data_IF_614767149939
#
_entry.id   IF_614767149939
#
_cell.length_a   1.000
_cell.length_b   1.000
_cell.length_c   1.000
_cell.angle_alpha   90.00
_cell.angle_beta   90.00
_cell.angle_gamma   90.00
#
_symmetry.space_group_name_H-M   'P 1'
#
loop_
_entity.id
_entity.type
_entity.pdbx_description
1 polymer ?
#
# COMPACT_ATOMS: atom_id res chain seq x y z
N UNK A 1 -2.47 38.22 -24.15
CA UNK A 1 -1.89 36.79 -25.28
C UNK A 1 -0.57 36.25 -24.59
N UNK A 2 0.26 36.25 -22.91
CA UNK A 2 1.40 36.33 -23.58
C UNK A 2 1.48 34.78 -23.60
N UNK A 3 2.80 34.66 -24.60
CA UNK A 3 3.09 33.44 -25.04
C UNK A 3 3.57 32.47 -24.40
N UNK A 4 3.56 30.91 -23.69
CA UNK A 4 4.48 30.43 -22.42
C UNK A 4 5.85 30.45 -23.26
N UNK A 5 6.24 30.99 -22.26
CA UNK A 5 7.85 31.18 -21.87
C UNK A 5 8.32 29.82 -22.48
N UNK A 6 8.99 29.31 -23.48
CA UNK A 6 9.52 28.10 -24.53
C UNK A 6 10.46 27.90 -23.62
N UNK A 7 10.76 26.70 -22.14
CA UNK A 7 11.56 26.31 -21.13
C UNK A 7 13.09 26.03 -22.46
N UNK A 8 13.99 26.37 -22.10
CA UNK A 8 15.03 26.29 -22.84
C UNK A 8 15.63 24.37 -22.90
N UNK A 9 15.44 24.22 -24.25
CA UNK A 9 15.91 22.44 -24.54
C UNK A 9 17.48 22.88 -23.99
N UNK A 10 17.77 22.19 -23.39
CA UNK A 10 19.24 21.20 -22.93
C UNK A 10 19.38 20.90 -23.66
N UNK A 11 20.89 21.18 -24.25
CA UNK A 11 21.82 20.37 -25.24
C UNK A 11 21.50 18.92 -24.80
N UNK A 12 21.29 18.09 -25.60
CA UNK A 12 21.94 16.66 -25.73
C UNK A 12 22.60 16.06 -24.57
N UNK A 13 23.94 16.62 -24.94
CA UNK A 13 25.06 16.39 -24.57
C UNK A 13 25.57 16.05 -23.37
N UNK A 14 24.17 17.32 -22.38
CA UNK A 14 24.47 17.53 -20.76
C UNK A 14 23.41 16.55 -20.23
N UNK A 15 22.86 15.98 -20.63
CA UNK A 15 21.87 15.10 -20.16
C UNK A 15 22.37 13.24 -19.70
N UNK A 16 22.61 13.28 -18.73
CA UNK A 16 22.93 11.80 -18.51
C UNK A 16 21.65 10.80 -17.80
N UNK A 17 20.38 11.49 -17.35
CA UNK A 17 19.84 10.72 -16.78
C UNK A 17 18.26 10.76 -17.31
N UNK A 18 17.42 10.51 -17.79
CA UNK A 18 15.94 10.97 -17.88
C UNK A 18 15.27 9.78 -17.05
N UNK A 19 13.67 10.50 -16.04
CA UNK A 19 13.27 9.96 -15.54
C UNK A 19 11.75 10.05 -16.08
N UNK A 20 10.89 9.14 -16.02
CA UNK A 20 9.45 9.40 -16.41
C UNK A 20 8.93 8.76 -15.51
N UNK A 21 7.49 10.17 -14.80
CA UNK A 21 7.00 9.68 -13.52
C UNK A 21 7.84 10.81 -12.31
N UNK A 22 7.03 11.29 -11.82
CA UNK A 22 7.23 12.10 -10.80
C UNK A 22 6.69 11.29 -8.90
N UNK A 23 6.63 9.82 -9.27
CA UNK A 23 5.85 8.98 -8.21
C UNK A 23 7.25 8.53 -6.91
N UNK A 24 6.88 8.06 -6.05
CA UNK A 24 8.30 7.28 -5.19
C UNK A 24 9.36 7.03 -6.05
N UNK A 25 8.90 6.20 -6.97
CA UNK A 25 10.48 5.87 -7.72
C UNK A 25 11.24 6.34 -8.73
N UNK A 26 10.46 7.04 -9.17
CA UNK A 26 11.25 8.42 -9.85
C UNK A 26 11.99 8.96 -9.35
N UNK A 27 11.57 9.81 -8.46
CA UNK A 27 11.45 11.08 -7.43
C UNK A 27 13.35 10.19 -6.78
N UNK A 28 13.22 8.90 -6.19
CA UNK A 28 13.87 8.41 -5.09
C UNK A 28 14.90 7.96 -6.44
N UNK A 29 14.81 7.94 -7.93
CA UNK A 29 15.96 7.39 -8.54
C UNK A 29 16.78 8.68 -8.81
N UNK A 30 16.08 10.15 -9.19
CA UNK A 30 15.84 10.80 -9.33
C UNK A 30 17.47 11.83 -8.31
N UNK A 31 16.60 11.53 -7.05
CA UNK A 31 17.50 12.28 -6.03
C UNK A 31 19.21 11.75 -5.86
N UNK A 32 18.99 9.93 -5.76
CA UNK A 32 20.23 9.02 -6.08
C UNK A 32 20.94 9.55 -7.11
N UNK A 33 20.67 9.67 -8.48
CA UNK A 33 21.21 10.16 -9.58
C UNK A 33 21.90 11.84 -9.06
N UNK A 34 21.48 12.62 -8.74
CA UNK A 34 21.41 13.53 -8.46
C UNK A 34 22.53 13.71 -7.03
N UNK A 35 22.74 13.66 -6.13
CA UNK A 35 23.93 13.04 -5.15
C UNK A 35 25.03 12.27 -5.71
N UNK A 36 25.04 11.68 -6.66
CA UNK A 36 26.21 11.52 -7.86
C UNK A 36 26.69 12.32 -8.96
N UNK A 37 26.06 13.43 -8.75
CA UNK A 37 26.82 14.90 -9.41
C UNK A 37 25.69 14.18 -10.77
N UNK A 38 25.19 13.63 -11.18
CA UNK A 38 24.14 13.19 -12.48
C UNK A 38 22.67 14.22 -12.28
N UNK A 39 22.93 15.18 -13.77
CA UNK A 39 21.77 15.88 -13.81
C UNK A 39 20.20 14.89 -14.83
N UNK A 40 19.45 15.25 -14.26
CA UNK A 40 18.52 14.54 -14.55
C UNK A 40 17.27 15.10 -14.85
N UNK A 41 16.47 14.65 -15.49
CA UNK A 41 15.41 15.68 -16.14
C UNK A 41 13.77 14.60 -15.82
N UNK A 42 13.20 15.07 -14.84
CA UNK A 42 11.67 14.04 -14.61
C UNK A 42 10.69 14.92 -15.08
N UNK A 43 10.05 13.65 -15.76
CA UNK A 43 8.70 14.22 -16.66
C UNK A 43 7.47 13.39 -15.46
N UNK A 44 6.33 14.43 -15.71
CA UNK A 44 5.61 13.84 -14.77
C UNK A 44 4.01 14.32 -15.71
N UNK A 45 3.30 13.19 -15.98
CA UNK A 45 2.55 13.75 -16.69
C UNK A 45 0.95 14.40 -15.70
N UNK A 46 1.19 14.48 -14.39
CA UNK A 46 0.13 15.24 -13.84
C UNK A 46 0.60 16.85 -13.09
N UNK A 47 -0.55 17.20 -12.34
CA UNK A 47 0.18 18.84 -11.73
C UNK A 47 0.85 18.60 -10.83
N UNK A 48 0.93 17.32 -10.21
CA UNK A 48 1.59 17.34 -8.45
C UNK A 48 2.49 15.76 -8.78
N UNK A 49 3.46 15.75 -7.75
CA UNK A 49 4.33 14.79 -7.20
C UNK A 49 3.39 14.11 -6.50
N UNK A 50 5.02 12.44 -6.43
CA UNK A 50 4.09 11.34 -5.47
C UNK A 50 3.50 10.80 -5.68
N UNK A 51 2.49 10.54 -7.19
CA UNK A 51 2.18 9.54 -7.90
C UNK A 51 0.69 9.09 -6.98
N UNK A 52 0.75 7.43 -6.78
CA UNK A 52 -0.01 6.85 -5.51
C UNK A 52 0.53 7.39 -4.42
N UNK A 53 1.35 7.98 -3.73
CA UNK A 53 1.82 8.91 -2.82
C UNK A 53 1.22 9.64 -2.09
N UNK A 54 0.70 10.18 -2.81
CA UNK A 54 0.24 12.09 -3.20
C UNK A 54 -0.50 12.28 -2.09
N UNK A 55 -0.95 13.27 -1.35
CA UNK A 55 -1.45 14.21 -0.55
C UNK A 55 -2.98 14.37 -1.25
N UNK A 56 -3.85 14.59 -1.23
CA UNK A 56 -5.25 15.55 -1.88
C UNK A 56 -5.23 16.60 -0.67
N UNK A 57 -5.49 17.43 -0.63
CA UNK A 57 -5.92 18.50 -0.14
C UNK A 57 -7.56 18.90 -0.75
N UNK A 58 -8.62 19.08 0.29
CA UNK A 58 -9.82 19.22 -0.27
C UNK A 58 -10.55 20.09 0.93
N UNK A 59 -11.10 21.09 1.06
CA UNK A 59 -11.81 22.13 2.08
C UNK A 59 -11.64 21.97 3.46
N UNK A 60 -9.28 22.02 3.22
CA UNK A 60 -8.93 21.85 4.43
C UNK A 60 -8.45 20.75 5.24
N UNK A 61 -9.16 19.76 4.55
CA UNK A 61 -8.93 18.47 4.75
C UNK A 61 -7.67 17.54 3.66
N UNK A 62 -6.82 17.05 4.55
CA UNK A 62 -5.61 16.08 3.64
C UNK A 62 -6.07 14.78 3.75
N UNK A 63 -5.92 14.21 2.13
CA UNK A 63 -6.41 12.81 2.35
C UNK A 63 -5.30 12.39 1.12
N UNK A 64 -5.00 10.45 1.67
CA UNK A 64 -4.31 9.60 1.14
C UNK A 64 -4.93 9.32 -0.09
N UNK A 65 -4.45 8.73 -1.06
CA UNK A 65 -5.10 8.12 -2.52
C UNK A 65 -5.36 6.57 -1.87
N UNK A 66 -4.52 6.33 -1.12
CA UNK A 66 -4.56 4.63 -0.32
C UNK A 66 -4.44 4.63 0.81
N UNK A 67 -4.15 3.34 1.46
CA UNK A 67 -3.27 3.19 2.73
C UNK A 67 -1.83 3.37 2.61
N UNK A 68 -1.42 4.36 2.93
CA UNK A 68 0.11 4.53 3.12
C UNK A 68 0.71 4.66 4.25
N UNK A 69 1.94 4.21 4.87
CA UNK A 69 2.12 3.72 6.18
C UNK A 69 3.81 3.51 6.07
N UNK A 70 4.30 4.39 6.44
CA UNK A 70 5.97 4.86 6.84
C UNK A 70 6.68 3.47 7.60
N UNK A 71 6.44 2.50 7.00
CA UNK A 71 7.19 1.39 7.96
C UNK A 71 8.19 0.42 6.75
N UNK A 72 9.37 -0.09 6.72
CA UNK A 72 9.93 -0.80 6.17
C UNK A 72 10.73 -1.66 7.06
N UNK A 73 11.60 -2.85 6.53
CA UNK A 73 12.48 -3.82 7.53
C UNK A 73 13.83 -3.52 6.64
N UNK A 74 13.83 -2.68 5.63
CA UNK A 74 14.89 -2.10 4.65
C UNK A 74 15.35 -1.10 5.41
N UNK A 75 16.78 -0.99 5.80
CA UNK A 75 17.00 -0.15 6.60
C UNK A 75 17.60 0.79 5.40
N UNK A 76 18.44 0.75 4.10
CA UNK A 76 18.43 2.15 3.47
C UNK A 76 17.09 2.60 3.50
N UNK A 77 16.00 1.82 3.06
CA UNK A 77 14.83 2.74 3.08
C UNK A 77 14.20 3.94 4.11
N UNK A 78 14.13 3.55 5.30
CA UNK A 78 14.64 4.26 6.05
C UNK A 78 15.33 5.52 6.15
N UNK A 79 16.54 4.55 6.57
CA UNK A 79 17.43 6.38 6.29
C UNK A 79 17.17 7.48 5.30
N UNK A 80 16.80 6.99 4.16
CA UNK A 80 16.30 7.84 3.30
C UNK A 80 15.18 8.44 3.38
N UNK A 81 13.79 8.02 3.98
CA UNK A 81 12.70 8.76 4.56
C UNK A 81 13.61 9.91 5.55
N UNK A 82 14.12 9.24 6.59
CA UNK A 82 15.02 10.66 7.35
C UNK A 82 15.88 11.32 6.68
N UNK A 83 16.53 10.95 5.91
CA UNK A 83 17.28 11.95 4.79
C UNK A 83 16.41 13.12 4.13
N UNK A 84 15.28 13.10 3.74
CA UNK A 84 13.97 13.88 2.98
C UNK A 84 13.26 14.44 4.28
N UNK A 85 12.91 13.67 5.08
CA UNK A 85 12.05 14.93 6.04
C UNK A 85 12.92 14.83 7.45
N UNK A 86 12.82 15.96 8.25
CA UNK A 86 13.67 15.98 9.68
C UNK A 86 12.53 14.75 10.49
N UNK A 87 13.09 14.14 11.68
CA UNK A 87 12.70 13.00 12.23
C UNK A 87 10.81 14.25 13.57
N UNK A 88 11.16 15.27 13.38
CA UNK A 88 10.07 15.95 13.88
C UNK A 88 9.11 16.12 12.47
N UNK A 89 9.33 15.87 11.37
CA UNK A 89 8.03 15.70 10.58
C UNK A 89 7.47 14.54 10.60
N UNK A 90 7.74 13.82 10.96
CA UNK A 90 7.18 11.99 11.42
C UNK A 90 6.55 12.43 12.60
N UNK A 91 5.30 11.20 12.69
CA UNK A 91 4.35 11.66 13.49
C UNK A 91 4.20 9.96 14.19
N UNK A 92 4.23 9.45 15.34
CA UNK A 92 3.74 8.29 15.46
C UNK A 92 2.63 7.71 15.47
N UNK A 93 1.76 7.40 14.93
CA UNK A 93 0.52 7.05 14.53
C UNK A 93 -0.14 5.43 15.00
N UNK A 94 -0.89 5.28 15.55
CA UNK A 94 -1.50 4.03 16.02
C UNK A 94 -2.26 3.25 15.00
N UNK A 95 -2.27 1.98 14.42
CA UNK A 95 -2.78 1.34 13.48
C UNK A 95 -4.30 1.31 14.15
N UNK A 96 -4.69 1.72 12.91
CA UNK A 96 -6.19 1.60 12.95
C UNK A 96 -6.53 0.98 11.83
N UNK A 97 -7.17 -0.20 11.51
CA UNK A 97 -7.89 -0.59 10.17
C UNK A 97 -9.17 -1.16 10.78
N UNK A 98 -10.31 -0.98 10.31
CA UNK A 98 -11.33 -1.58 10.03
C UNK A 98 -12.05 -2.05 8.95
N UNK A 99 -12.91 -3.18 9.18
CA UNK A 99 -13.56 -3.58 7.96
C UNK A 99 -14.78 -3.13 8.11
N UNK A 100 -15.64 -2.38 6.91
CA UNK A 100 -16.59 -1.79 7.33
C UNK A 100 -17.46 -3.50 6.37
N UNK A 101 -18.18 -4.17 6.88
CA UNK A 101 -19.82 -4.51 6.65
C UNK A 101 -20.95 -4.85 7.20
N UNK A 102 -21.93 -4.75 6.18
CA UNK A 102 -23.18 -4.87 7.18
C UNK A 102 -23.76 -3.75 8.01
N UNK A 103 -23.39 -2.79 7.75
CA UNK A 103 -23.10 -0.59 8.70
C UNK A 103 -22.78 -1.13 9.59
N UNK A 104 -21.42 -2.04 10.08
CA UNK A 104 -20.71 -2.19 11.05
C UNK A 104 -19.26 -2.45 10.62
N UNK A 105 -18.38 -1.70 11.98
CA UNK A 105 -16.84 -1.89 11.52
C UNK A 105 -16.28 -2.84 12.65
N UNK A 106 -15.83 -3.70 11.76
CA UNK A 106 -14.93 -4.71 12.36
C UNK A 106 -13.54 -4.76 12.62
N UNK A 107 -12.92 -4.71 13.77
CA UNK A 107 -11.84 -4.93 13.83
C UNK A 107 -10.72 -5.72 13.00
N UNK A 108 -9.43 -4.89 12.91
CA UNK A 108 -8.72 -5.76 11.73
C UNK A 108 -6.80 -5.28 12.27
N UNK A 109 -6.74 -6.27 13.03
CA UNK A 109 -6.80 -7.89 12.26
C UNK A 109 -8.27 -8.18 12.93
N UNK A 110 -8.96 -9.37 12.86
CA UNK A 110 -10.20 -9.96 13.07
C UNK A 110 -10.20 -10.04 14.70
N UNK A 111 -10.66 -9.38 15.43
CA UNK A 111 -10.73 -9.71 17.12
C UNK A 111 -11.99 -10.54 16.82
N UNK A 112 -11.81 -11.65 17.63
CA UNK A 112 -13.21 -12.81 18.15
C UNK A 112 -14.12 -11.58 18.84
N UNK A 113 -14.11 -11.16 19.89
CA UNK A 113 -14.87 -10.61 20.52
C UNK A 113 -15.85 -9.16 20.14
N UNK A 114 -15.05 -8.58 18.97
CA UNK A 114 -15.45 -7.83 17.96
C UNK A 114 -16.40 -8.05 17.52
N UNK A 115 -15.71 -9.37 16.27
CA UNK A 115 -16.22 -10.06 15.34
C UNK A 115 -17.67 -10.88 15.88
N UNK A 116 -17.83 -11.75 16.89
CA UNK A 116 -18.87 -11.70 17.67
C UNK A 116 -20.23 -11.01 18.28
N UNK A 117 -19.58 -9.91 19.09
CA UNK A 117 -20.70 -9.20 19.03
C UNK A 117 -21.22 -8.13 17.66
N UNK A 118 -20.59 -7.90 16.83
CA UNK A 118 -20.92 -7.72 15.23
C UNK A 118 -21.84 -8.82 14.36
N UNK A 119 -21.23 -9.58 14.54
CA UNK A 119 -21.75 -10.40 13.37
C UNK A 119 -23.31 -11.37 14.37
N UNK A 120 -23.44 -11.07 15.58
CA UNK A 120 -24.39 -11.87 16.60
C UNK A 120 -23.98 -13.16 16.79
N UNK A 121 -24.74 -13.73 17.42
CA UNK A 121 -24.46 -15.64 17.81
C UNK A 121 -24.96 -15.96 17.22
N UNK A 122 -25.83 -16.07 16.26
CA UNK A 122 -26.16 -17.31 15.33
C UNK A 122 -25.50 -16.76 13.98
N UNK A 123 -25.23 -16.12 13.55
CA UNK A 123 -23.96 -15.98 12.19
C UNK A 123 -22.20 -16.26 12.62
N UNK A 124 -22.07 -16.16 13.93
CA UNK A 124 -20.94 -16.62 14.70
C UNK A 124 -20.82 -18.50 14.67
N UNK A 125 -21.97 -18.97 15.19
CA UNK A 125 -22.03 -20.47 15.17
C UNK A 125 -22.23 -20.89 13.76
N UNK A 126 -23.04 -19.95 12.71
CA UNK A 126 -22.74 -20.65 11.30
C UNK A 126 -21.56 -20.71 10.80
N UNK A 127 -20.85 -19.84 10.91
CA UNK A 127 -19.31 -19.30 10.79
C UNK A 127 -18.51 -20.36 11.11
N UNK A 128 -18.47 -21.01 12.74
CA UNK A 128 -18.09 -22.24 13.36
C UNK A 128 -18.39 -23.71 12.27
N UNK A 129 -19.89 -23.65 12.40
CA UNK A 129 -20.02 -25.04 11.31
C UNK A 129 -19.78 -25.02 10.39
N UNK A 130 -19.99 -24.04 9.16
CA UNK A 130 -19.06 -23.95 7.95
C UNK A 130 -17.69 -24.41 8.08
N UNK A 131 -16.93 -23.75 9.32
CA UNK A 131 -15.33 -24.12 9.60
C UNK A 131 -15.28 -25.74 9.79
N UNK A 132 -16.38 -26.06 10.55
CA UNK A 132 -16.22 -27.84 10.85
C UNK A 132 -16.11 -28.54 9.30
N UNK A 133 -16.94 -27.86 8.83
CA UNK A 133 -17.91 -29.03 7.72
C UNK A 133 -16.64 -28.90 6.61
N UNK A 134 -15.87 -27.58 6.56
CA UNK A 134 -15.07 -27.52 5.49
C UNK A 134 -13.37 -28.49 5.98
N UNK A 135 -13.59 -29.11 7.46
CA UNK A 135 -12.76 -29.85 7.83
C UNK A 135 -13.01 -31.24 7.12
N UNK A 136 -13.86 -31.48 7.05
CA UNK A 136 -14.82 -32.41 6.72
C UNK A 136 -14.46 -32.96 5.01
N UNK A 137 -15.17 -32.32 4.44
CA UNK A 137 -15.40 -31.76 3.43
C UNK A 137 -14.83 -30.98 2.78
N UNK A 138 -13.57 -31.25 2.29
CA UNK A 138 -12.39 -29.95 1.91
C UNK A 138 -13.30 -29.40 0.64
N UNK A 139 -12.73 -27.93 0.03
CA UNK A 139 -12.97 -27.62 -1.30
C UNK A 139 -12.05 -28.69 -2.51
N UNK A 140 -12.64 -29.07 -3.43
CA UNK A 140 -12.33 -29.87 -4.66
C UNK A 140 -10.58 -29.15 -5.06
N UNK A 141 -11.04 -27.69 -5.19
CA UNK A 141 -9.45 -26.75 -5.59
C UNK A 141 -9.32 -26.10 -4.76
N UNK A 142 -7.98 -25.93 -4.47
CA UNK A 142 -7.10 -25.34 -3.20
C UNK A 142 -5.93 -24.58 -3.45
N UNK A 143 -5.89 -24.26 -5.04
CA UNK A 143 -5.06 -23.86 -5.69
C UNK A 143 -5.43 -21.98 -6.14
N UNK A 144 -6.46 -22.42 -5.76
CA UNK A 144 -7.30 -20.77 -5.59
C UNK A 144 -7.20 -19.75 -4.78
N UNK A 145 -7.41 -18.66 -4.71
CA UNK A 145 -7.52 -17.85 -3.77
C UNK A 145 -9.25 -17.87 -2.77
N UNK A 146 -9.96 -18.45 -3.55
CA UNK A 146 -11.17 -18.85 -3.08
C UNK A 146 -11.23 -20.12 -1.94
N UNK A 147 -10.84 -21.06 -2.77
CA UNK A 147 -10.50 -22.37 -2.00
C UNK A 147 -9.31 -22.62 -0.94
N UNK A 148 -8.57 -22.08 -1.21
CA UNK A 148 -6.91 -21.77 -0.08
C UNK A 148 -7.61 -21.16 0.78
N UNK A 149 -8.52 -20.31 1.11
CA UNK A 149 -9.31 -19.09 1.75
C UNK A 149 -10.54 -20.08 2.68
N UNK A 150 -11.54 -20.71 1.39
CA UNK A 150 -12.26 -21.29 2.40
C UNK A 150 -12.05 -22.64 3.04
N UNK A 151 -10.84 -23.14 2.58
CA UNK A 151 -10.47 -24.46 3.09
C UNK A 151 -9.86 -23.82 4.79
N UNK A 152 -9.49 -23.32 5.07
CA UNK A 152 -9.10 -22.39 5.96
C UNK A 152 -10.16 -21.85 7.16
N UNK A 153 -11.08 -21.04 6.60
CA UNK A 153 -12.02 -20.47 7.33
C UNK A 153 -13.41 -20.72 7.23
N UNK A 154 -13.40 -21.69 6.34
CA UNK A 154 -14.77 -22.23 6.07
C UNK A 154 -15.83 -20.75 5.09
N UNK A 155 -16.51 -21.79 4.17
CA UNK A 155 -17.21 -21.02 3.26
C UNK A 155 -17.93 -19.99 3.79
N UNK A 156 -18.51 -19.94 4.85
CA UNK A 156 -19.45 -18.55 5.48
C UNK A 156 -18.56 -17.86 5.70
N UNK A 157 -17.40 -17.39 6.34
CA UNK A 157 -16.50 -16.70 6.94
C UNK A 157 -15.61 -16.23 5.63
N UNK A 158 -15.63 -16.94 4.23
CA UNK A 158 -14.99 -16.54 3.57
C UNK A 158 -15.81 -15.45 2.57
N UNK A 159 -17.32 -16.00 2.05
CA UNK A 159 -18.32 -14.98 1.47
C UNK A 159 -18.28 -13.82 2.30
N UNK A 160 -18.74 -13.55 3.68
CA UNK A 160 -18.24 -12.67 4.55
C UNK A 160 -17.82 -11.71 4.33
N UNK A 161 -16.39 -12.09 4.85
CA UNK A 161 -14.77 -11.18 4.73
C UNK A 161 -14.16 -11.09 3.48
N UNK A 162 -14.02 -12.28 2.84
CA UNK A 162 -12.95 -12.09 1.51
C UNK A 162 -13.08 -12.09 0.14
N UNK A 163 -14.00 -12.82 0.26
CA UNK A 163 -14.87 -12.73 -1.27
C UNK A 163 -15.13 -11.12 -2.05
N UNK A 164 -16.10 -10.41 -1.57
CA UNK A 164 -16.53 -9.41 -2.04
C UNK A 164 -15.60 -8.26 -1.89
N UNK A 165 -14.41 -8.37 -0.78
CA UNK A 165 -13.74 -7.42 -0.90
C UNK A 165 -12.30 -7.82 -1.83
N UNK A 166 -11.93 -9.18 -2.16
CA UNK A 166 -10.62 -9.89 -3.10
C UNK A 166 -11.47 -9.12 -4.66
N UNK A 167 -12.67 -10.07 -4.96
CA UNK A 167 -12.71 -9.36 -6.24
C UNK A 167 -13.32 -7.42 -6.59
N UNK A 168 -13.17 -6.93 -5.57
CA UNK A 168 -13.82 -5.95 -5.81
C UNK A 168 -12.38 -5.21 -5.78
N UNK A 169 -11.48 -5.59 -5.00
CA UNK A 169 -9.75 -4.52 -5.27
C UNK A 169 -9.54 -5.39 -6.34
N UNK A 170 -8.91 -6.54 -6.72
CA UNK A 170 -8.64 -6.93 -8.02
C UNK A 170 -9.09 -7.11 -9.10
N UNK A 171 -10.64 -6.35 -8.90
CA UNK A 171 -11.54 -6.66 -10.74
C UNK A 171 -11.79 -7.89 -10.85
N UNK A 172 -10.87 -9.06 -10.47
CA UNK A 172 -11.55 -10.60 -11.35
C UNK A 172 -11.94 -11.43 -10.13
N UNK A 173 -12.50 -12.52 -10.22
CA UNK A 173 -13.19 -13.56 -9.40
C UNK A 173 -12.12 -14.25 -8.47
N UNK A 174 -12.08 -14.46 -7.76
CA UNK A 174 -11.41 -14.80 -5.81
C UNK A 174 -11.19 -16.24 -6.75
N UNK A 175 -11.68 -17.38 -7.82
CA UNK A 175 -11.46 -18.21 -8.30
C UNK A 175 -9.86 -18.30 -9.46
N UNK A 176 -9.77 -17.14 -10.12
CA UNK A 176 -9.32 -16.52 -10.75
C UNK A 176 -7.93 -16.35 -9.97
N UNK A 177 -7.69 -16.30 -9.35
CA UNK A 177 -6.28 -15.66 -8.23
C UNK A 177 -5.63 -16.78 -7.31
N UNK A 178 -4.72 -17.14 -7.91
CA UNK A 178 -3.19 -18.16 -7.00
C UNK A 178 -3.46 -18.38 -5.68
N UNK A 179 -3.51 -19.24 -5.28
CA UNK A 179 -3.18 -19.56 -3.62
C UNK A 179 -2.23 -18.96 -3.06
N UNK A 180 -1.15 -18.97 -3.71
CA UNK A 180 -0.03 -18.23 -3.49
C UNK A 180 0.47 -17.14 -2.85
N UNK A 181 -0.77 -16.13 -3.54
CA UNK A 181 -0.84 -14.55 -2.86
C UNK A 181 -1.89 -14.80 -2.24
N UNK A 182 -2.40 -15.61 -1.55
CA UNK A 182 -3.27 -14.99 -0.52
C UNK A 182 -2.43 -16.00 1.09
N UNK A 183 -1.50 -16.79 0.33
CA UNK A 183 -0.82 -17.97 1.82
C UNK A 183 0.58 -16.70 2.27
N UNK A 184 0.41 -15.67 0.80
CA UNK A 184 1.61 -14.82 1.77
C UNK A 184 1.08 -13.35 2.78
N UNK A 185 -0.36 -13.34 2.29
CA UNK A 185 -0.54 -12.30 3.05
C UNK A 185 -1.57 -12.55 4.41
N UNK A 186 -2.12 -14.01 4.34
CA UNK A 186 -2.89 -14.35 5.39
C UNK A 186 -2.35 -15.01 5.89
N UNK A 187 -0.74 -14.78 6.34
CA UNK A 187 0.05 -15.52 7.19
C UNK A 187 -0.70 -15.64 8.60
N UNK A 188 -0.27 -16.72 9.48
CA UNK A 188 -0.85 -16.61 10.64
C UNK A 188 -1.85 -16.80 11.48
N UNK A 189 -2.88 -16.29 10.57
CA UNK A 189 -4.43 -16.52 10.74
C UNK A 189 -4.87 -17.86 10.69
N UNK A 190 -5.17 -18.39 11.76
CA UNK A 190 -5.62 -19.67 12.29
C UNK A 190 -7.15 -19.39 12.58
N UNK A 191 -8.09 -19.65 12.26
CA UNK A 191 -9.60 -19.29 12.92
C UNK A 191 -9.82 -20.61 14.10
N UNK A 192 -8.96 -21.77 13.69
CA UNK A 192 -9.13 -22.34 15.01
C UNK A 192 -8.31 -22.16 16.19
N UNK A 193 -7.26 -21.84 16.28
CA UNK A 193 -6.40 -20.94 17.23
C UNK A 193 -7.09 -19.80 18.03
N UNK A 194 -8.27 -18.93 16.72
CA UNK A 194 -8.58 -18.22 17.32
C UNK A 194 -10.19 -18.62 18.52
N UNK A 195 -10.53 -19.71 17.34
CA UNK A 195 -11.96 -19.92 18.43
C UNK A 195 -10.82 -20.64 19.84
N UNK A 196 -10.27 -21.61 19.94
CA UNK A 196 -9.64 -22.17 20.79
C UNK A 196 -9.30 -20.68 21.93
N UNK A 197 -8.67 -19.59 22.07
CA UNK A 197 -8.23 -18.72 22.02
C UNK A 197 -9.37 -17.81 22.74
N UNK A 198 -10.67 -17.79 22.44
CA UNK A 198 -11.92 -17.57 22.40
C UNK A 198 -12.39 -18.25 23.73
N UNK A 199 -12.28 -19.54 23.56
CA UNK A 199 -13.05 -20.32 24.81
C UNK A 199 -11.85 -20.29 26.01
N UNK A 200 -10.57 -20.03 25.87
CA UNK A 200 -9.96 -20.34 27.37
C UNK A 200 -9.58 -19.20 27.46
N UNK A 201 -9.73 -18.80 29.56
CA UNK A 201 -9.23 -17.70 29.64
C UNK A 201 -8.01 -17.15 29.64
N UNK A 202 -8.32 -15.55 29.39
CA UNK A 202 -6.55 -15.31 28.85
C UNK A 202 -5.09 -15.13 29.90
N UNK A 203 -4.54 -16.76 29.59
CA UNK A 203 -3.14 -16.23 30.10
C UNK A 203 -1.63 -15.80 28.82
N UNK A 204 -1.22 -14.89 29.31
CA UNK A 204 -0.41 -14.58 28.18
C UNK A 204 -0.41 -14.52 26.49
N UNK A 205 -1.17 -13.64 25.96
CA UNK A 205 -1.34 -13.36 24.61
C UNK A 205 0.21 -11.98 24.08
N UNK A 206 1.27 -12.83 24.20
CA UNK A 206 2.70 -12.47 23.57
C UNK A 206 3.19 -12.48 22.17
N UNK A 207 1.75 -13.45 21.50
CA UNK A 207 1.87 -13.76 20.24
C UNK A 207 1.13 -13.62 19.17
N UNK A 208 0.88 -12.53 19.10
CA UNK A 208 0.61 -11.96 17.45
C UNK A 208 1.93 -11.38 17.28
N UNK A 209 2.51 -11.51 17.29
CA UNK A 209 3.91 -10.82 16.86
C UNK A 209 3.72 -11.08 14.87
N UNK A 210 3.03 -9.82 14.67
CA UNK A 210 3.95 -9.02 13.02
C UNK A 210 2.70 -8.38 12.61
N UNK A 211 1.76 -7.80 13.69
CA UNK A 211 0.77 -6.43 12.68
C UNK A 211 1.61 -5.24 13.75
N UNK A 212 2.29 -4.90 12.87
CA UNK A 212 2.90 -3.13 13.40
C UNK A 212 1.65 -2.16 13.94
N UNK A 213 1.75 -2.69 15.16
CA UNK A 213 1.09 -1.42 16.10
C UNK A 213 0.62 -0.05 16.19
N UNK A 214 2.00 0.59 15.45
CA UNK A 214 2.13 1.99 15.16
C UNK A 214 3.32 1.80 14.15
N UNK A 215 3.06 3.25 13.08
CA UNK A 215 3.86 3.28 12.27
C UNK A 215 4.51 5.14 12.25
N UNK A 216 5.27 5.34 11.57
CA UNK A 216 5.75 6.44 11.07
C UNK A 216 4.80 7.71 10.52
N UNK A 217 4.39 8.01 10.13
CA UNK A 217 3.76 8.91 9.17
C UNK A 217 4.33 10.81 8.93
N UNK A 218 4.23 11.16 7.79
CA UNK A 218 4.41 12.35 7.55
C UNK A 218 3.13 13.27 8.06
N UNK A 219 3.26 14.32 9.16
CA UNK A 219 2.23 15.36 9.55
C UNK A 219 1.27 15.93 8.94
N UNK A 220 1.96 15.98 7.29
CA UNK A 220 0.80 16.34 6.35
C UNK A 220 0.42 15.26 5.23
N UNK A 221 0.81 14.09 5.97
CA UNK A 221 0.31 13.00 4.78
C UNK A 221 1.71 12.84 3.62
N UNK A 222 2.02 11.70 3.40
CA UNK A 222 2.87 11.25 2.60
C UNK A 222 3.38 12.33 1.41
N UNK A 223 2.14 12.90 0.65
CA UNK A 223 2.55 13.75 -0.34
C UNK A 223 3.76 14.73 0.34
N UNK A 224 3.63 15.02 1.16
CA UNK A 224 4.74 15.61 1.62
C UNK A 224 6.12 15.83 1.65
N UNK A 225 6.33 14.78 1.54
CA UNK A 225 7.86 13.65 1.57
C UNK A 225 8.35 13.81 -0.19
N UNK A 226 7.23 13.98 -0.81
CA UNK A 226 7.65 13.39 -2.60
C UNK A 226 7.88 15.15 -2.52
N UNK A 227 7.03 15.84 -1.82
CA UNK A 227 7.30 17.41 -2.10
C UNK A 227 8.70 18.01 -1.96
N UNK A 228 8.93 17.58 -1.06
CA UNK A 228 10.16 17.80 -0.37
C UNK A 228 11.21 17.03 -0.98
N UNK A 229 11.19 15.60 -1.27
CA UNK A 229 12.06 15.34 -2.27
C UNK A 229 12.46 15.95 -4.15
N UNK A 230 11.21 16.48 -4.29
CA UNK A 230 11.06 17.15 -5.61
C UNK A 230 11.96 18.52 -5.33
N UNK A 231 12.43 19.46 -4.02
CA UNK A 231 12.89 20.49 -4.16
C UNK A 231 14.55 20.00 -4.01
N UNK A 232 14.90 19.06 -3.29
CA UNK A 232 15.99 18.30 -3.02
C UNK A 232 16.61 17.96 -4.47
N UNK A 233 15.79 17.69 -5.02
CA UNK A 233 16.33 17.23 -6.32
C UNK A 233 16.91 18.54 -7.57
N UNK A 234 15.50 19.45 -7.17
CA UNK A 234 16.03 20.62 -8.30
C UNK A 234 17.17 21.57 -7.61
N UNK A 235 17.40 21.14 -5.93
CA UNK A 235 18.43 22.15 -5.48
C UNK A 235 19.75 20.76 -5.64
N UNK A 236 19.93 19.84 -6.48
CA UNK A 236 20.83 19.09 -6.94
C UNK A 236 21.17 19.78 -8.65
N UNK A 237 20.51 20.78 -9.34
CA UNK A 237 20.73 20.96 -10.13
C UNK A 237 19.81 20.15 -11.78
N UNK A 238 19.01 19.41 -11.14
CA UNK A 238 18.39 18.31 -11.91
C UNK A 238 16.89 19.00 -12.20
N UNK A 239 15.77 18.78 -13.35
CA UNK A 239 14.51 19.33 -13.44
C UNK A 239 13.29 18.59 -12.95
N UNK A 240 12.68 18.91 -12.46
CA UNK A 240 10.88 18.34 -12.38
C UNK A 240 9.81 18.90 -13.09
N UNK A 241 9.23 18.55 -14.35
CA UNK A 241 8.56 19.49 -15.55
C UNK A 241 6.94 18.30 -14.77
N UNK A 242 6.22 19.13 -14.61
CA UNK A 242 4.73 18.33 -14.28
C UNK A 242 3.93 18.60 -15.75
N UNK A 243 3.02 18.15 -15.26
CA UNK A 243 1.89 18.50 -16.79
C UNK A 243 2.48 18.07 -18.18
N UNK A 244 3.72 16.87 -18.06
CA UNK A 244 3.90 16.68 -19.16
C UNK A 244 3.92 15.36 -19.58
N UNK A 245 3.43 14.81 -20.23
CA UNK A 245 3.12 13.68 -20.44
C UNK A 245 4.16 12.71 -21.48
N UNK A 246 5.04 11.90 -21.04
CA UNK A 246 5.79 11.13 -22.42
C UNK A 246 5.08 10.19 -22.73
N UNK A 247 4.73 10.16 -24.28
CA UNK A 247 4.31 9.66 -25.24
C UNK A 247 4.99 7.97 -26.20
N UNK A 248 6.49 8.68 -26.18
CA UNK A 248 7.36 7.32 -26.61
C UNK A 248 8.44 7.80 -26.73
N UNK A 249 8.81 6.58 -26.76
CA UNK A 249 10.50 6.25 -26.15
C UNK A 249 11.68 5.95 -27.90
N UNK A 250 11.96 6.71 -28.28
CA UNK A 250 12.59 5.86 -29.71
C UNK A 250 14.08 5.81 -28.96
N UNK A 251 14.84 4.59 -29.50
CA UNK A 251 16.13 4.26 -29.07
C UNK A 251 17.08 5.00 -30.51
N UNK A 252 17.50 5.81 -30.44
CA UNK A 252 18.65 5.90 -31.42
C UNK A 252 20.25 5.48 -31.00
N UNK A 253 20.85 5.71 -32.00
CA UNK A 253 22.63 5.59 -32.06
C UNK A 253 23.03 5.99 -30.95
N UNK A 254 22.71 7.29 -30.18
CA UNK A 254 22.73 7.86 -29.10
C UNK A 254 22.43 7.92 -28.05
N UNK A 255 21.45 7.26 -27.49
CA UNK A 255 20.31 6.55 -26.65
C UNK A 255 19.26 6.94 -27.00
N UNK A 256 18.23 6.87 -25.82
CA UNK A 256 16.88 7.33 -26.22
C UNK A 256 16.89 8.75 -26.12
N UNK A 257 15.49 8.68 -27.14
CA UNK A 257 14.73 9.99 -27.56
C UNK A 257 13.64 10.08 -27.00
#
# INVERSE_FOLDING_TARGET
MTSPESTPLLNSTDLEVVVIGAGPAGLTAAYEFGRRGKKVRVFEADEVVGGISRTVERDGWRFDIGGHRFFTKVAPVEAFWHEILPDEDFLMRPRMSRIFYGNKFYDYPLKATNALRNLGIIEAVRCVLSYLWVRIHKPKDTTTFEGWTAARFGWRLYRTFFKTYTEKVWGVPATDIQADWAAQRIKNLSLGKAIFNALLPRRNQKDIASLIEEFQYPKYGPGMMWERCTELVRDQGSTVTLTTRVESITRGDQGAK
#
